data_IF_032236720159
#
_entry.id   IF_032236720159
#
_cell.length_a   1.000
_cell.length_b   1.000
_cell.length_c   1.000
_cell.angle_alpha   90.00
_cell.angle_beta   90.00
_cell.angle_gamma   90.00
#
_symmetry.space_group_name_H-M   'P 1'
#
loop_
_entity.id
_entity.type
_entity.pdbx_description
1 polymer ?
#
# COMPACT_ATOMS: atom_id res chain seq x y z
N UNK A 1 46.77 7.98 -45.37
CA UNK A 1 46.16 9.03 -46.02
C UNK A 1 45.86 10.22 -45.28
N UNK A 2 45.99 11.10 -45.93
CA UNK A 2 46.03 12.63 -45.25
C UNK A 2 44.45 13.09 -45.61
N UNK A 3 43.83 13.80 -45.23
CA UNK A 3 43.31 15.03 -45.14
C UNK A 3 42.77 15.96 -43.79
N UNK A 4 43.18 16.94 -43.05
CA UNK A 4 43.54 17.87 -42.90
C UNK A 4 42.14 19.20 -43.03
N UNK A 5 42.24 20.02 -42.97
CA UNK A 5 41.44 21.24 -42.21
C UNK A 5 40.17 21.27 -42.05
N UNK A 6 39.35 22.24 -41.49
CA UNK A 6 39.75 23.32 -40.56
C UNK A 6 38.33 23.74 -39.60
N UNK A 7 39.06 24.67 -38.93
CA UNK A 7 38.40 25.12 -37.84
C UNK A 7 38.18 26.32 -37.79
N UNK A 8 36.87 26.93 -36.87
CA UNK A 8 36.09 28.30 -37.05
C UNK A 8 35.64 28.58 -35.46
N UNK A 9 36.16 29.49 -34.90
CA UNK A 9 35.65 29.92 -33.91
C UNK A 9 34.75 31.13 -34.45
N UNK A 10 33.79 31.60 -33.20
CA UNK A 10 32.79 33.13 -33.79
C UNK A 10 32.66 33.47 -32.53
N UNK A 11 33.24 34.02 -31.69
CA UNK A 11 32.86 35.08 -30.37
C UNK A 11 32.28 36.48 -31.11
N UNK A 12 31.15 36.92 -29.97
CA UNK A 12 30.47 38.49 -30.10
C UNK A 12 29.55 38.09 -29.05
N UNK A 13 30.01 38.63 -27.81
CA UNK A 13 29.89 40.11 -27.49
C UNK A 13 28.55 40.64 -27.14
N UNK A 14 28.52 41.36 -25.76
CA UNK A 14 27.71 41.65 -24.81
C UNK A 14 26.91 43.28 -24.93
N UNK A 15 26.03 43.54 -24.49
CA UNK A 15 25.50 44.87 -24.09
C UNK A 15 25.12 45.11 -23.16
N UNK A 16 26.02 46.28 -22.26
CA UNK A 16 25.69 46.25 -20.49
C UNK A 16 25.50 47.86 -20.91
N UNK A 17 24.49 48.71 -20.44
CA UNK A 17 24.25 50.18 -20.11
C UNK A 17 23.20 49.74 -18.92
N UNK A 18 23.13 50.09 -17.38
CA UNK A 18 23.74 50.93 -16.52
C UNK A 18 22.42 52.06 -16.26
N UNK A 19 21.92 51.46 -15.19
CA UNK A 19 21.49 52.70 -13.75
C UNK A 19 20.65 53.91 -14.00
N UNK A 20 19.22 54.00 -12.84
CA UNK A 20 19.48 54.69 -12.39
C UNK A 20 19.25 54.54 -10.86
N UNK A 21 19.81 54.81 -9.86
CA UNK A 21 19.33 54.79 -8.39
C UNK A 21 19.02 56.07 -7.49
N UNK A 22 18.31 55.32 -6.73
CA UNK A 22 17.49 56.35 -5.28
C UNK A 22 18.07 55.15 -3.91
N UNK A 23 17.96 55.50 -2.97
CA UNK A 23 18.16 55.15 -1.68
C UNK A 23 18.28 56.57 -0.67
N UNK A 24 18.15 56.27 0.66
CA UNK A 24 16.98 55.96 1.24
C UNK A 24 16.38 57.03 2.68
N UNK A 25 15.63 56.63 3.32
CA UNK A 25 15.45 56.99 4.92
C UNK A 25 14.41 56.70 5.20
N UNK A 26 13.60 56.15 6.70
CA UNK A 26 14.51 56.10 7.51
C UNK A 26 13.43 55.78 8.49
N UNK A 27 13.47 54.74 9.10
CA UNK A 27 13.33 54.57 10.94
C UNK A 27 11.83 54.55 11.25
N UNK A 28 11.27 53.34 11.93
CA UNK A 28 10.11 53.10 12.58
C UNK A 28 10.07 52.03 13.38
N UNK A 29 9.84 51.80 14.60
CA UNK A 29 10.25 50.28 15.48
C UNK A 29 9.19 49.73 15.62
N UNK A 30 9.23 48.26 15.98
CA UNK A 30 8.65 47.18 16.93
C UNK A 30 7.34 47.61 17.67
N UNK A 31 6.81 46.37 17.08
CA UNK A 31 6.00 45.76 18.46
C UNK A 31 4.95 44.56 17.39
N UNK A 32 5.19 43.51 17.77
CA UNK A 32 4.17 42.26 18.09
C UNK A 32 3.75 42.06 19.25
N UNK A 33 2.22 42.26 20.26
CA UNK A 33 1.69 40.68 19.54
C UNK A 33 0.07 40.71 19.66
N UNK A 34 -0.25 39.23 19.08
CA UNK A 34 -1.62 38.66 19.76
C UNK A 34 -2.64 38.59 19.25
N UNK A 35 -3.46 37.19 18.85
CA UNK A 35 -4.45 36.75 19.29
C UNK A 35 -5.88 37.10 18.13
N UNK A 36 -6.81 36.91 17.19
CA UNK A 36 -7.71 36.05 17.90
C UNK A 36 -8.85 36.91 16.57
N UNK A 37 -9.51 35.99 15.50
CA UNK A 37 -10.94 35.96 15.65
C UNK A 37 -11.45 34.88 14.67
N UNK A 38 -12.06 34.03 15.37
CA UNK A 38 -13.29 33.35 15.60
C UNK A 38 -13.81 33.56 13.79
N UNK A 39 -13.63 33.23 12.73
CA UNK A 39 -14.68 33.50 12.02
C UNK A 39 -15.87 33.03 12.26
N UNK A 40 -17.35 33.72 13.05
CA UNK A 40 -18.28 33.59 12.76
C UNK A 40 -19.60 33.68 11.70
N UNK A 41 -19.93 32.17 11.61
CA UNK A 41 -20.63 31.10 10.52
C UNK A 41 -21.46 32.17 10.55
N UNK A 42 -21.91 32.83 8.94
CA UNK A 42 -22.95 33.48 8.34
C UNK A 42 -24.10 32.57 7.73
N UNK A 43 -25.30 32.88 8.30
CA UNK A 43 -26.25 32.07 7.62
C UNK A 43 -26.59 31.96 5.98
N UNK A 44 -26.19 30.50 5.58
CA UNK A 44 -26.67 30.13 4.23
C UNK A 44 -27.68 30.50 3.75
N UNK A 45 -28.31 31.30 2.44
CA UNK A 45 -29.90 31.25 2.07
C UNK A 45 -30.00 30.01 1.41
N UNK A 46 -31.27 29.85 1.66
CA UNK A 46 -31.73 28.72 1.17
C UNK A 46 -31.82 28.09 -0.20
N UNK A 47 -30.56 27.11 -0.55
CA UNK A 47 -30.62 26.45 -1.91
C UNK A 47 -32.25 25.35 -1.85
N UNK A 48 -32.50 26.05 -3.09
CA UNK A 48 -33.60 25.04 -3.59
C UNK A 48 -33.42 23.65 -3.82
N UNK A 49 -33.62 22.78 -2.94
CA UNK A 49 -33.38 21.42 -2.81
C UNK A 49 -33.24 20.75 -4.43
N UNK A 50 -32.23 20.23 -4.65
CA UNK A 50 -31.83 18.93 -5.75
C UNK A 50 -32.55 17.97 -5.15
N UNK A 51 -33.39 17.18 -5.67
CA UNK A 51 -33.33 16.10 -4.85
C UNK A 51 -32.27 15.42 -4.31
N UNK A 52 -32.07 15.33 -3.17
CA UNK A 52 -30.30 14.71 -2.47
C UNK A 52 -30.88 13.70 -2.84
N UNK A 53 -29.86 12.86 -3.63
CA UNK A 53 -30.21 11.15 -3.74
C UNK A 53 -30.24 10.50 -3.03
N UNK A 54 -30.68 9.39 -3.15
CA UNK A 54 -30.72 7.93 -2.01
C UNK A 54 -29.02 7.57 -1.75
N UNK A 55 -28.98 7.74 -0.47
CA UNK A 55 -27.83 7.23 0.21
C UNK A 55 -28.21 6.05 1.26
N UNK A 56 -28.75 5.47 1.32
CA UNK A 56 -29.31 4.47 2.28
C UNK A 56 -28.32 3.65 2.67
N UNK A 57 -27.24 3.10 1.42
CA UNK A 57 -26.52 2.08 1.77
C UNK A 57 -25.38 2.83 2.62
N UNK A 58 -24.82 1.68 3.32
CA UNK A 58 -23.97 2.05 4.52
C UNK A 58 -22.01 2.36 3.90
N UNK A 59 -22.09 1.95 2.33
CA UNK A 59 -21.30 2.62 1.86
C UNK A 59 -20.96 3.80 1.22
N UNK A 60 -22.43 4.48 1.46
CA UNK A 60 -22.47 5.68 0.58
C UNK A 60 -21.87 6.61 1.14
N UNK A 61 -21.04 7.96 0.54
CA UNK A 61 -20.28 8.74 0.74
C UNK A 61 -18.80 8.24 1.20
N UNK A 62 -18.17 6.97 0.62
CA UNK A 62 -16.70 6.80 0.82
C UNK A 62 -15.84 6.97 -0.39
N UNK A 63 -16.40 7.88 -1.32
CA UNK A 63 -16.25 8.63 -2.46
C UNK A 63 -16.08 6.87 -3.90
N UNK A 64 -15.95 5.75 -3.52
CA UNK A 64 -16.42 4.58 -4.25
C UNK A 64 -17.52 4.37 -4.68
N UNK A 65 -17.99 4.14 -5.78
CA UNK A 65 -19.38 3.82 -6.34
C UNK A 65 -20.17 2.25 -6.15
N UNK A 66 -20.77 1.73 -5.44
CA UNK A 66 -20.86 0.21 -5.17
C UNK A 66 -22.29 -0.31 -5.40
N UNK A 67 -22.79 0.76 -6.30
CA UNK A 67 -23.86 -0.39 -7.01
C UNK A 67 -23.64 -0.91 -7.90
N UNK A 68 -24.77 -1.95 -8.09
CA UNK A 68 -24.26 -2.96 -9.24
C UNK A 68 -24.06 -2.76 -10.53
N UNK A 69 -23.14 -3.38 -11.58
CA UNK A 69 -23.20 -3.04 -12.85
C UNK A 69 -22.64 -1.81 -13.36
N UNK A 70 -21.91 -1.18 -12.41
CA UNK A 70 -21.63 -0.18 -12.49
C UNK A 70 -20.40 0.24 -11.51
N UNK A 71 -20.39 0.02 -9.92
CA UNK A 71 -19.57 -0.51 -9.17
C UNK A 71 -19.37 -1.31 -8.81
N UNK A 72 -18.60 -1.42 -6.92
CA UNK A 72 -18.00 -2.79 -6.35
C UNK A 72 -19.41 -3.95 -6.68
N UNK A 73 -20.60 -3.49 -6.48
CA UNK A 73 -21.87 -4.08 -5.82
C UNK A 73 -22.18 -4.25 -4.60
N UNK A 74 -21.77 -3.56 -2.97
CA UNK A 74 -21.76 -3.57 -2.08
C UNK A 74 -22.93 -3.56 -1.78
N UNK A 75 -23.30 -2.08 -2.57
CA UNK A 75 -24.84 -1.17 -2.05
C UNK A 75 -25.83 -1.96 -3.40
N UNK A 76 -27.32 -1.70 -2.76
CA UNK A 76 -28.54 -2.06 -3.55
C UNK A 76 -28.34 -1.04 -4.85
N UNK A 77 -28.73 -1.09 -6.04
CA UNK A 77 -28.95 -0.09 -7.20
C UNK A 77 -29.82 1.12 -6.68
N UNK A 78 -29.33 2.29 -7.27
CA UNK A 78 -30.08 3.83 -6.41
C UNK A 78 -29.69 4.08 -4.90
N UNK A 79 -29.02 3.63 -4.49
CA UNK A 79 -28.56 3.62 -2.73
C UNK A 79 -27.58 4.42 -2.51
N UNK A 80 -26.55 4.41 -3.59
CA UNK A 80 -24.95 5.13 -3.18
C UNK A 80 -25.08 6.33 -4.22
N UNK A 81 -25.57 7.13 -4.21
CA UNK A 81 -25.99 7.96 -5.12
C UNK A 81 -24.78 9.36 -5.24
N UNK A 82 -24.51 9.29 -3.67
CA UNK A 82 -23.48 10.38 -3.73
C UNK A 82 -22.15 10.07 -4.99
N UNK A 83 -21.64 8.78 -4.55
CA UNK A 83 -20.54 8.39 -5.37
C UNK A 83 -20.86 7.86 -6.90
N UNK A 84 -22.22 7.35 -6.97
CA UNK A 84 -22.24 6.64 -8.18
C UNK A 84 -22.88 7.35 -9.82
N UNK A 85 -23.16 8.92 -8.78
CA UNK A 85 -23.91 9.73 -10.16
C UNK A 85 -23.55 10.24 -11.05
N UNK A 86 -22.19 10.10 -11.02
CA UNK A 86 -21.31 10.54 -12.02
C UNK A 86 -21.02 9.38 -13.09
N UNK A 87 -20.47 8.16 -12.55
CA UNK A 87 -21.06 7.21 -13.68
C UNK A 87 -22.17 6.83 -14.34
N UNK A 88 -23.24 6.63 -13.47
CA UNK A 88 -24.63 6.80 -14.23
C UNK A 88 -24.82 7.38 -15.52
N UNK A 89 -24.13 8.78 -15.30
CA UNK A 89 -24.26 9.84 -15.98
C UNK A 89 -23.09 9.84 -17.13
N UNK A 90 -22.08 9.24 -17.43
CA UNK A 90 -20.99 9.01 -17.86
C UNK A 90 -20.01 10.25 -17.80
N UNK A 91 -20.00 10.95 -16.92
CA UNK A 91 -19.52 12.01 -16.59
C UNK A 91 -18.15 11.65 -16.34
N UNK A 92 -16.88 12.34 -16.69
CA UNK A 92 -15.61 12.03 -16.33
C UNK A 92 -15.43 13.52 -16.33
N UNK A 93 -14.83 14.14 -15.24
CA UNK A 93 -14.03 15.54 -15.53
C UNK A 93 -13.22 15.38 -13.99
N UNK A 94 -12.54 17.01 -14.35
CA UNK A 94 -11.49 17.15 -12.74
C UNK A 94 -12.22 17.63 -12.01
N UNK A 95 -13.55 17.86 -11.47
CA UNK A 95 -14.03 17.99 -10.53
C UNK A 95 -13.11 18.10 -8.59
N UNK A 96 -12.64 17.46 -8.72
CA UNK A 96 -11.64 17.16 -7.60
C UNK A 96 -11.11 18.19 -6.99
N UNK A 97 -10.48 18.53 -6.33
CA UNK A 97 -9.17 19.19 -5.69
C UNK A 97 -8.42 19.00 -5.90
N UNK A 98 -7.68 17.75 -6.26
CA UNK A 98 -6.23 17.19 -6.29
C UNK A 98 -6.14 16.94 -7.90
N UNK A 99 -7.72 16.94 -8.43
CA UNK A 99 -6.95 16.80 -10.18
C UNK A 99 -6.06 17.73 -10.74
N UNK A 100 -5.53 16.85 -11.66
CA UNK A 100 -4.30 17.55 -12.13
C UNK A 100 -2.79 17.92 -11.46
N UNK A 101 -3.00 17.32 -10.12
CA UNK A 101 -1.56 17.53 -9.55
C UNK A 101 -0.73 16.18 -10.10
N UNK A 102 -1.16 15.27 -10.97
CA UNK A 102 0.08 14.30 -11.48
C UNK A 102 -0.10 12.88 -10.64
N UNK A 103 -1.18 13.05 -10.03
CA UNK A 103 -1.08 11.57 -9.45
C UNK A 103 -2.90 11.37 -9.50
N UNK A 104 -3.43 9.93 -9.86
CA UNK A 104 -4.54 9.59 -9.74
C UNK A 104 -5.10 9.31 -8.22
N UNK A 105 -6.06 10.40 -7.90
CA UNK A 105 -6.98 9.82 -6.66
C UNK A 105 -8.02 9.45 -6.60
N UNK A 106 -8.44 8.76 -7.30
CA UNK A 106 -9.56 7.94 -7.56
C UNK A 106 -9.60 7.05 -6.86
N UNK A 107 -10.27 5.94 -6.07
CA UNK A 107 -10.23 5.07 -5.15
C UNK A 107 -10.08 3.72 -6.17
N UNK A 108 -9.14 2.84 -5.01
CA UNK A 108 -8.62 1.88 -5.26
C UNK A 108 -7.51 1.81 -6.79
N UNK A 109 -7.28 2.87 -7.54
CA UNK A 109 -6.36 2.66 -8.30
C UNK A 109 -5.95 4.44 -8.40
N UNK A 110 -5.97 4.55 -7.29
CA UNK A 110 -5.13 5.94 -6.79
C UNK A 110 -5.23 6.00 -5.19
N UNK A 111 -4.81 7.41 -4.78
CA UNK A 111 -4.68 8.07 -3.49
C UNK A 111 -6.37 7.38 -2.42
N UNK A 112 -7.65 6.93 -2.84
CA UNK A 112 -8.53 7.59 -2.30
C UNK A 112 -9.38 8.69 -2.19
N UNK A 113 -8.57 10.02 -2.45
CA UNK A 113 -8.96 11.28 -2.44
C UNK A 113 -9.82 12.16 -3.00
N UNK A 114 -9.76 11.27 -4.13
CA UNK A 114 -11.14 11.87 -4.74
C UNK A 114 -12.69 10.95 -4.85
N UNK A 115 -13.76 11.67 -5.25
CA UNK A 115 -14.80 10.80 -5.66
C UNK A 115 -14.87 10.12 -6.75
N UNK A 116 -14.94 9.39 -7.49
CA UNK A 116 -15.05 8.49 -8.82
C UNK A 116 -15.39 9.00 -9.72
N UNK A 117 -15.06 9.27 -10.64
CA UNK A 117 -14.50 9.80 -12.05
C UNK A 117 -14.75 11.73 -11.82
N UNK A 118 -14.13 12.25 -10.92
CA UNK A 118 -13.88 13.30 -10.16
C UNK A 118 -12.06 13.88 -10.98
N UNK A 119 -11.59 12.92 -10.93
CA UNK A 119 -9.95 13.40 -11.41
C UNK A 119 -9.89 12.73 -12.76
N UNK A 120 -10.48 13.26 -13.80
CA UNK A 120 -9.88 11.99 -15.25
C UNK A 120 -8.70 12.26 -15.70
N UNK A 121 -8.12 13.67 -15.57
CA UNK A 121 -6.86 13.92 -16.36
C UNK A 121 -6.10 12.67 -15.43
N UNK A 122 -5.48 12.75 -14.40
CA UNK A 122 -4.31 11.93 -14.00
C UNK A 122 -4.64 10.96 -14.02
N UNK A 123 -6.04 10.12 -13.94
CA UNK A 123 -6.29 8.62 -13.79
C UNK A 123 -6.28 8.18 -15.15
N UNK A 124 -6.48 9.28 -15.89
CA UNK A 124 -6.89 8.98 -17.54
C UNK A 124 -5.93 7.50 -18.26
N UNK A 125 -4.74 7.01 -17.47
CA UNK A 125 -4.14 5.68 -18.04
C UNK A 125 -4.73 4.35 -17.45
N UNK A 126 -5.39 4.71 -15.97
CA UNK A 126 -5.81 3.46 -15.31
C UNK A 126 -7.54 3.39 -15.32
N UNK A 127 -8.17 4.57 -15.66
CA UNK A 127 -9.55 4.46 -15.74
C UNK A 127 -9.92 3.07 -16.26
N UNK A 128 -9.84 2.38 -17.05
CA UNK A 128 -10.39 1.13 -17.48
C UNK A 128 -9.95 0.14 -16.63
N UNK A 129 -9.75 0.49 -15.57
CA UNK A 129 -9.40 -0.86 -14.05
C UNK A 129 -10.43 -0.63 -13.54
N UNK A 130 -10.73 0.68 -13.27
CA UNK A 130 -12.09 1.34 -12.12
C UNK A 130 -13.09 -0.06 -11.94
N UNK A 131 -13.20 -0.51 -11.12
CA UNK A 131 -14.55 -1.24 -10.15
C UNK A 131 -14.16 -2.77 -10.53
N UNK A 132 -12.87 -3.23 -11.03
CA UNK A 132 -11.96 -4.36 -11.06
C UNK A 132 -11.41 -4.81 -10.82
N UNK A 133 -11.63 -6.09 -9.87
CA UNK A 133 -10.47 -6.91 -9.33
C UNK A 133 -10.17 -8.75 -9.75
N UNK A 134 -9.40 -9.15 -9.48
CA UNK A 134 -8.63 -10.38 -9.48
C UNK A 134 -9.70 -11.14 -8.04
N UNK A 135 -10.50 -11.19 -7.58
CA UNK A 135 -11.27 -11.98 -6.49
C UNK A 135 -12.01 -13.18 -6.99
N UNK A 136 -11.82 -13.38 -8.24
CA UNK A 136 -12.35 -15.03 -8.48
C UNK A 136 -11.26 -15.81 -8.12
N UNK A 137 -11.53 -16.72 -7.56
CA UNK A 137 -10.40 -18.14 -7.20
C UNK A 137 -9.60 -18.22 -8.48
N UNK A 138 -10.41 -18.64 -10.08
CA UNK A 138 -9.88 -18.87 -11.30
C UNK A 138 -8.94 -17.69 -11.63
N UNK A 139 -9.28 -16.51 -11.24
CA UNK A 139 -8.27 -15.60 -11.62
C UNK A 139 -6.67 -15.98 -11.79
N UNK A 140 -6.32 -15.34 -12.48
CA UNK A 140 -4.77 -15.92 -12.79
C UNK A 140 -4.23 -17.18 -14.12
N UNK A 141 -5.16 -17.58 -14.10
CA UNK A 141 -5.25 -18.90 -14.78
C UNK A 141 -4.50 -18.97 -16.50
N UNK A 142 -5.26 -17.90 -17.08
CA UNK A 142 -4.87 -17.40 -18.40
C UNK A 142 -6.13 -17.50 -19.12
N UNK A 143 -7.69 -17.39 -18.69
CA UNK A 143 -8.61 -17.67 -19.40
C UNK A 143 -9.67 -16.92 -18.43
N UNK A 144 -10.23 -15.85 -19.74
CA UNK A 144 -11.45 -14.84 -19.17
C UNK A 144 -12.75 -15.77 -18.83
N UNK A 145 -12.89 -15.55 -17.59
CA UNK A 145 -14.06 -16.34 -17.55
C UNK A 145 -15.32 -15.47 -16.80
N UNK A 146 -15.60 -14.41 -17.15
CA UNK A 146 -16.87 -13.54 -16.60
C UNK A 146 -17.37 -13.53 -17.80
N UNK A 147 -18.97 -13.07 -17.12
CA UNK A 147 -20.16 -13.46 -18.21
C UNK A 147 -20.00 -12.46 -19.67
N UNK A 148 -20.67 -12.91 -20.62
CA UNK A 148 -20.26 -12.05 -21.77
C UNK A 148 -19.20 -12.04 -22.79
N UNK A 149 -18.27 -12.46 -22.20
CA UNK A 149 -16.53 -12.36 -22.69
C UNK A 149 -16.61 -14.61 -22.39
N UNK A 150 -16.34 -14.83 -21.52
CA UNK A 150 -15.90 -16.34 -20.94
C UNK A 150 -17.07 -16.97 -20.70
N UNK A 151 -17.07 -17.94 -20.20
CA UNK A 151 -17.66 -19.25 -19.83
C UNK A 151 -18.81 -18.97 -18.45
N UNK A 152 -18.57 -17.63 -17.82
CA UNK A 152 -19.27 -17.26 -16.95
C UNK A 152 -18.85 -18.30 -15.54
N UNK A 153 -17.83 -18.40 -15.25
CA UNK A 153 -17.67 -19.30 -13.78
C UNK A 153 -17.28 -18.20 -13.04
N UNK A 154 -16.56 -17.21 -13.34
CA UNK A 154 -16.42 -16.05 -12.69
C UNK A 154 -18.03 -14.72 -12.45
N UNK A 155 -17.79 -14.15 -11.61
CA UNK A 155 -18.58 -13.00 -11.42
C UNK A 155 -18.20 -11.70 -12.22
N UNK A 156 -18.75 -11.07 -13.29
CA UNK A 156 -18.45 -9.58 -13.49
C UNK A 156 -17.49 -9.12 -13.15
N UNK A 157 -16.16 -8.50 -13.11
CA UNK A 157 -15.39 -7.72 -13.21
C UNK A 157 -14.55 -8.30 -11.58
N UNK A 158 -14.62 -9.71 -11.71
CA UNK A 158 -13.72 -10.80 -10.62
C UNK A 158 -12.37 -11.31 -11.64
N UNK A 159 -12.42 -10.99 -12.41
CA UNK A 159 -11.40 -11.66 -13.35
C UNK A 159 -10.24 -10.84 -14.28
N UNK A 160 -10.19 -9.89 -13.99
CA UNK A 160 -9.87 -8.54 -14.67
C UNK A 160 -8.04 -8.94 -15.24
N UNK A 161 -7.19 -9.87 -14.64
CA UNK A 161 -6.30 -10.56 -15.00
C UNK A 161 -6.43 -10.90 -16.31
N UNK A 162 -7.14 -12.00 -16.24
CA UNK A 162 -7.13 -12.98 -17.27
C UNK A 162 -7.95 -12.24 -19.07
N UNK A 163 -9.17 -10.91 -18.41
CA UNK A 163 -10.22 -11.06 -19.29
C UNK A 163 -9.40 -9.78 -19.71
N UNK A 164 -8.36 -8.62 -19.09
CA UNK A 164 -8.15 -7.38 -19.22
C UNK A 164 -6.67 -7.31 -19.65
N UNK A 165 -6.10 -8.23 -19.20
CA UNK A 165 -4.82 -8.17 -19.15
C UNK A 165 -3.83 -8.05 -17.85
N UNK A 166 -2.50 -8.08 -18.38
CA UNK A 166 -1.33 -8.18 -16.91
C UNK A 166 -0.93 -6.60 -17.02
N UNK A 167 -1.20 -5.93 -17.92
CA UNK A 167 -0.32 -4.76 -17.76
C UNK A 167 -1.32 -3.79 -16.41
N UNK A 168 -0.62 -2.83 -15.96
CA UNK A 168 -0.63 -1.92 -14.78
C UNK A 168 0.47 -0.89 -14.84
N UNK A 169 0.10 0.19 -14.96
CA UNK A 169 0.94 0.98 -15.24
C UNK A 169 1.16 1.31 -13.69
N UNK A 170 2.63 1.66 -13.61
CA UNK A 170 3.04 2.31 -12.09
C UNK A 170 2.09 3.30 -11.56
N UNK A 171 0.99 3.42 -10.63
CA UNK A 171 0.94 4.62 -10.07
C UNK A 171 1.42 4.99 -8.40
N UNK A 172 0.52 5.74 -7.87
CA UNK A 172 1.55 6.22 -6.38
C UNK A 172 1.16 5.36 -5.11
N UNK A 173 0.12 4.77 -5.56
CA UNK A 173 -0.40 3.51 -4.32
C UNK A 173 -0.78 2.24 -4.54
N UNK A 174 -0.49 1.55 -6.15
CA UNK A 174 -0.35 0.46 -6.84
C UNK A 174 0.75 0.72 -7.82
N UNK A 175 1.67 -0.10 -6.41
CA UNK A 175 2.87 -0.40 -7.19
C UNK A 175 3.25 -2.12 -8.22
N UNK A 176 2.77 -1.77 -9.42
CA UNK A 176 3.14 -2.55 -9.88
C UNK A 176 4.28 -2.81 -11.28
N UNK A 177 5.20 -2.89 -11.30
CA UNK A 177 6.49 -2.78 -12.26
C UNK A 177 6.11 -2.92 -14.05
N UNK A 178 4.81 -1.84 -14.58
CA UNK A 178 4.54 -1.98 -15.45
C UNK A 178 3.55 -3.15 -15.78
N UNK A 179 3.80 -4.33 -15.08
CA UNK A 179 2.91 -6.14 -15.14
C UNK A 179 2.42 -6.12 -13.55
N UNK A 180 1.12 -6.68 -13.58
CA UNK A 180 1.00 -7.85 -12.40
C UNK A 180 1.98 -9.06 -12.75
N UNK A 181 2.65 -9.25 -12.22
CA UNK A 181 3.58 -10.58 -11.76
C UNK A 181 3.15 -11.47 -10.66
N UNK A 182 2.04 -11.44 -9.98
CA UNK A 182 1.41 -11.87 -8.84
C UNK A 182 0.91 -13.32 -9.77
N UNK A 183 1.04 -14.48 -8.80
CA UNK A 183 0.03 -15.47 -9.67
C UNK A 183 -0.56 -16.36 -8.26
N UNK A 184 -1.37 -17.04 -8.83
CA UNK A 184 -2.21 -18.06 -7.77
C UNK A 184 -1.31 -19.23 -7.98
N UNK A 185 -1.70 -19.25 -5.79
CA UNK A 185 -0.85 -20.72 -5.01
C UNK A 185 -1.77 -21.33 -4.73
N UNK A 186 -1.12 -22.75 -4.37
CA UNK A 186 -1.74 -23.55 -3.62
C UNK A 186 -1.31 -22.61 -2.11
N UNK A 187 -2.45 -22.70 -0.76
CA UNK A 187 -1.82 -22.46 0.10
C UNK A 187 -1.85 -23.43 1.12
N UNK A 188 -1.73 -24.24 1.05
CA UNK A 188 -1.42 -25.31 1.40
C UNK A 188 0.22 -25.65 1.53
N UNK A 189 0.57 -25.61 0.23
CA UNK A 189 2.23 -25.96 0.01
C UNK A 189 3.21 -24.52 0.92
N UNK A 190 4.01 -25.48 0.88
CA UNK A 190 5.45 -24.47 1.57
C UNK A 190 5.74 -23.56 0.72
N UNK A 191 6.14 -22.08 1.07
CA UNK A 191 6.13 -21.29 1.94
C UNK A 191 4.71 -20.90 2.40
N UNK A 192 3.80 -20.90 1.24
CA UNK A 192 2.21 -20.19 1.52
C UNK A 192 1.50 -20.38 2.75
N UNK A 193 2.01 -21.65 3.09
CA UNK A 193 1.30 -22.03 4.81
C UNK A 193 1.18 -21.57 5.59
N UNK A 194 2.51 -21.32 5.39
CA UNK A 194 3.44 -19.91 6.95
C UNK A 194 2.53 -18.68 7.09
N UNK A 195 1.91 -18.15 5.83
CA UNK A 195 0.72 -17.01 5.73
C UNK A 195 -0.48 -16.98 6.23
N UNK A 196 -0.72 -15.66 6.05
CA UNK A 196 -2.33 -15.46 6.48
C UNK A 196 -2.61 -14.44 6.73
N UNK A 197 -4.14 -14.14 6.71
CA UNK A 197 -4.56 -12.62 6.95
C UNK A 197 -4.26 -12.27 8.84
N UNK A 198 -3.99 -11.54 8.91
CA UNK A 198 -4.42 -10.58 10.32
C UNK A 198 -4.88 -9.83 10.42
N UNK A 199 -6.08 -9.46 11.26
CA UNK A 199 -6.44 -8.47 11.35
C UNK A 199 -7.24 -7.81 12.78
N UNK A 200 -6.36 -6.98 13.16
CA UNK A 200 -6.56 -6.27 14.26
C UNK A 200 -8.25 -5.91 15.02
N UNK A 201 -8.03 -5.07 16.26
CA UNK A 201 -9.54 -4.96 17.15
C UNK A 201 -10.37 -3.79 16.63
N UNK A 202 -9.61 -2.82 15.28
CA UNK A 202 -9.96 -2.04 14.78
C UNK A 202 -10.89 -2.87 13.10
N UNK A 203 -10.78 -3.57 13.32
CA UNK A 203 -11.04 -4.21 11.90
C UNK A 203 -10.19 -3.85 10.53
N UNK A 204 -8.75 -3.78 11.19
CA UNK A 204 -8.40 -3.37 9.74
C UNK A 204 -6.96 -4.63 9.46
N UNK A 205 -7.29 -5.04 8.27
CA UNK A 205 -6.23 -6.10 7.49
C UNK A 205 -5.23 -6.24 6.91
N UNK A 206 -4.12 -6.95 7.33
CA UNK A 206 -2.78 -6.97 7.09
C UNK A 206 -2.88 -9.04 6.46
N UNK A 207 -1.27 -8.41 6.03
CA UNK A 207 -0.77 -9.95 5.92
C UNK A 207 -0.17 -10.16 6.82
N UNK A 208 0.27 -11.18 7.41
CA UNK A 208 1.29 -11.76 8.46
C UNK A 208 1.90 -13.18 7.92
N UNK A 209 3.20 -13.69 8.15
CA UNK A 209 3.79 -14.80 8.53
C UNK A 209 4.35 -15.33 9.61
N UNK A 210 4.23 -16.66 9.79
CA UNK A 210 4.29 -17.55 11.19
C UNK A 210 5.97 -17.19 10.93
N UNK A 211 6.94 -16.70 11.93
CA UNK A 211 8.18 -17.13 12.35
C UNK A 211 8.57 -18.43 12.96
N UNK A 212 7.71 -18.74 14.04
CA UNK A 212 7.70 -19.31 15.24
C UNK A 212 6.47 -21.05 15.43
N UNK A 213 6.32 -21.17 16.07
CA UNK A 213 5.33 -22.48 16.62
C UNK A 213 4.36 -21.25 16.59
N UNK A 214 4.11 -20.16 17.44
CA UNK A 214 3.21 -19.57 18.07
C UNK A 214 3.31 -18.38 18.07
N UNK A 215 4.35 -17.49 17.00
CA UNK A 215 4.91 -16.11 16.70
C UNK A 215 4.68 -15.70 15.08
N UNK A 216 3.86 -15.16 14.52
CA UNK A 216 3.72 -13.97 13.93
C UNK A 216 4.76 -12.70 13.67
N UNK A 217 5.46 -12.58 12.04
CA UNK A 217 5.37 -11.18 11.97
C UNK A 217 4.45 -10.95 11.00
N UNK A 218 4.13 -9.34 11.00
CA UNK A 218 3.56 -8.24 10.61
C UNK A 218 4.31 -6.47 10.37
N UNK A 219 3.51 -5.63 9.96
CA UNK A 219 4.22 -4.36 10.04
C UNK A 219 3.69 -4.06 11.33
N UNK A 220 4.40 -3.02 11.89
CA UNK A 220 3.80 -1.93 13.17
C UNK A 220 2.71 -0.92 12.85
N UNK A 221 2.35 -0.60 11.94
CA UNK A 221 1.46 -0.45 10.78
C UNK A 221 -0.07 -0.96 10.99
N UNK A 222 0.21 -2.25 10.84
CA UNK A 222 -1.32 -2.89 11.08
C UNK A 222 -1.48 -3.15 12.40
N UNK A 223 -0.93 -2.91 13.09
CA UNK A 223 -0.86 -3.01 14.86
C UNK A 223 -1.18 -1.86 15.46
N UNK A 224 -1.46 -0.50 14.81
CA UNK A 224 -0.79 0.76 15.50
C UNK A 224 -2.01 1.57 14.06
N UNK A 225 -2.82 2.39 15.09
CA UNK A 225 -3.74 3.87 14.35
C UNK A 225 -2.71 5.05 14.90
N UNK A 226 -3.56 6.92 14.22
CA UNK A 226 -3.81 7.55 14.51
C UNK A 226 -3.72 7.25 16.22
N UNK A 227 -4.86 7.01 16.49
CA UNK A 227 -5.36 6.88 17.84
C UNK A 227 -4.62 5.92 19.09
N UNK A 228 -3.88 4.68 18.52
CA UNK A 228 -2.55 4.46 19.50
C UNK A 228 -2.51 3.00 18.81
N UNK A 229 -1.96 2.08 19.53
CA UNK A 229 -1.83 0.50 19.70
C UNK A 229 -2.66 -0.79 19.39
N UNK A 230 -3.08 -0.85 18.34
CA UNK A 230 -4.21 -1.92 18.37
C UNK A 230 -3.66 -3.26 17.76
N UNK A 231 -3.08 -4.10 19.23
CA UNK A 231 -2.35 -4.93 18.76
C UNK A 231 -3.03 -6.13 19.07
N UNK A 232 -4.56 -6.38 20.21
CA UNK A 232 -5.78 -7.50 19.54
C UNK A 232 -5.73 -7.14 18.66
N UNK A 233 -6.07 -8.34 17.74
CA UNK A 233 -6.06 -9.12 16.54
C UNK A 233 -6.62 -10.93 16.52
N UNK A 234 -6.87 -10.96 14.99
CA UNK A 234 -7.02 -12.79 14.98
C UNK A 234 -5.93 -12.66 13.75
N UNK A 235 -6.05 -14.18 13.78
CA UNK A 235 -4.63 -14.39 12.50
C UNK A 235 -5.57 -15.47 12.27
N UNK A 236 -5.63 -15.81 10.29
CA UNK A 236 -6.25 -16.45 10.24
C UNK A 236 -5.39 -16.91 8.70
N UNK A 237 -4.93 -18.58 9.13
CA UNK A 237 -3.89 -18.61 8.25
C UNK A 237 -4.68 -19.35 6.69
N UNK A 238 -3.92 -18.61 5.65
CA UNK A 238 -4.00 -19.07 3.85
C UNK A 238 -4.58 -20.42 3.86
N UNK A 239 -3.68 -21.84 4.19
CA UNK A 239 -4.22 -23.21 4.41
C UNK A 239 -5.50 -23.28 4.88
N UNK A 240 -6.38 -22.39 5.69
CA UNK A 240 -7.66 -22.66 6.35
C UNK A 240 -6.79 -23.12 7.67
N UNK A 241 -8.29 -23.76 8.36
CA UNK A 241 -8.24 -24.23 9.89
C UNK A 241 -8.11 -23.25 10.91
N UNK A 242 -7.78 -23.53 11.93
CA UNK A 242 -8.24 -22.39 12.97
C UNK A 242 -7.35 -21.38 13.18
N UNK A 243 -8.33 -19.93 13.32
CA UNK A 243 -7.96 -18.99 13.48
C UNK A 243 -7.05 -19.16 14.89
N UNK A 244 -6.40 -17.46 15.37
CA UNK A 244 -5.78 -17.88 17.05
C UNK A 244 -5.73 -16.43 16.54
N UNK A 245 -5.86 -15.99 18.32
CA UNK A 245 -6.34 -14.26 18.59
C UNK A 245 -4.49 -13.93 19.34
N UNK A 246 -4.29 -12.67 18.80
CA UNK A 246 -2.79 -12.23 19.31
C UNK A 246 -3.07 -12.50 21.39
N UNK A 247 -2.18 -12.77 21.71
CA UNK A 247 -1.68 -12.12 22.99
C UNK A 247 -0.98 -11.67 23.87
N UNK A 248 0.05 -11.30 23.21
CA UNK A 248 1.51 -10.27 23.37
C UNK A 248 1.75 -9.67 22.03
N UNK A 249 2.53 -8.54 22.00
CA UNK A 249 3.20 -7.97 20.61
C UNK A 249 4.73 -7.37 21.13
N UNK A 250 5.10 -7.15 20.19
CA UNK A 250 6.52 -6.32 20.20
C UNK A 250 6.51 -5.55 19.04
N UNK A 251 7.01 -3.98 19.19
CA UNK A 251 6.98 -2.95 17.96
C UNK A 251 8.12 -2.84 18.64
N UNK A 252 9.09 -1.88 17.69
CA UNK A 252 10.70 -0.88 17.51
C UNK A 252 9.70 0.43 18.71
N UNK A 253 10.17 0.83 19.51
CA UNK A 253 10.05 1.55 19.97
C UNK A 253 10.19 3.30 19.71
N UNK A 254 10.77 2.90 18.35
CA UNK A 254 11.23 3.91 17.98
C UNK A 254 10.16 4.58 16.32
N UNK A 255 9.16 3.25 16.62
CA UNK A 255 7.72 3.41 15.85
C UNK A 255 7.10 4.56 16.08
N UNK A 256 6.56 5.23 15.32
CA UNK A 256 5.35 6.36 15.51
C UNK A 256 4.38 6.11 14.11
N UNK A 257 3.19 6.33 14.40
CA UNK A 257 2.41 6.07 13.39
C UNK A 257 2.20 7.27 12.65
N UNK A 258 2.41 8.43 12.90
CA UNK A 258 2.08 9.71 12.19
C UNK A 258 3.26 10.13 11.41
N UNK A 259 4.70 10.16 12.08
CA UNK A 259 6.13 10.47 11.08
C UNK A 259 6.14 8.85 10.52
N UNK A 260 5.67 7.85 10.33
CA UNK A 260 5.16 6.56 9.59
C UNK A 260 4.37 7.02 8.12
N UNK A 261 3.11 7.94 8.18
CA UNK A 261 2.24 8.42 7.02
C UNK A 261 3.03 9.62 6.82
N UNK A 262 3.28 10.68 7.67
CA UNK A 262 4.00 11.81 6.84
C UNK A 262 5.61 11.79 6.52
N UNK A 263 6.52 10.95 6.40
CA UNK A 263 7.54 11.04 6.74
C UNK A 263 8.52 9.34 5.96
N UNK A 264 9.94 9.63 5.96
CA UNK A 264 10.40 8.23 5.63
C UNK A 264 11.26 7.79 6.85
N UNK A 265 11.34 8.43 7.64
CA UNK A 265 12.43 8.49 8.87
C UNK A 265 12.30 7.17 9.96
N UNK A 266 11.54 6.59 9.91
CA UNK A 266 11.16 5.90 11.04
C UNK A 266 10.00 4.27 10.10
N UNK A 267 10.45 4.19 8.54
CA UNK A 267 9.95 2.89 8.13
C UNK A 267 10.70 1.80 8.12
N UNK A 268 12.57 1.84 8.83
CA UNK A 268 13.09 0.69 9.09
C UNK A 268 12.33 0.52 10.78
N UNK A 269 11.40 1.00 11.28
CA UNK A 269 11.15 0.46 12.34
C UNK A 269 9.82 0.16 11.84
N UNK A 270 8.93 -0.46 11.33
CA UNK A 270 7.29 -0.83 11.30
C UNK A 270 7.81 -1.89 11.08
N UNK A 271 8.23 -2.66 12.18
CA UNK A 271 8.02 -4.03 12.09
C UNK A 271 7.05 -4.87 13.71
N UNK A 272 6.15 -5.78 13.74
CA UNK A 272 6.02 -6.09 14.60
C UNK A 272 5.59 -7.91 15.01
N UNK A 273 6.29 -7.97 16.04
CA UNK A 273 6.41 -9.79 16.36
C UNK A 273 5.21 -9.48 17.14
N UNK A 274 4.35 -10.68 16.96
CA UNK A 274 2.72 -10.90 17.61
C UNK A 274 2.91 -12.15 18.10
N UNK A 275 2.43 -12.67 19.14
CA UNK A 275 1.99 -13.83 19.73
C UNK A 275 1.00 -14.16 19.73
N UNK A 276 0.56 -15.68 19.35
CA UNK A 276 -1.19 -16.12 19.33
C UNK A 276 -0.91 -17.22 20.23
N UNK A 277 -2.27 -17.08 20.63
CA UNK A 277 -2.92 -18.10 21.73
C UNK A 277 -2.99 -19.56 21.63
N UNK A 278 -2.65 -19.82 20.16
CA UNK A 278 -2.39 -20.82 19.23
C UNK A 278 -1.28 -21.69 18.66
N UNK A 279 -0.47 -22.61 19.17
CA UNK A 279 0.79 -22.81 18.08
C UNK A 279 0.83 -23.28 16.42
N UNK A 280 0.02 -22.33 15.80
CA UNK A 280 -0.30 -22.96 14.53
C UNK A 280 1.00 -23.37 13.70
N UNK A 281 2.01 -22.62 14.00
CA UNK A 281 3.01 -23.17 13.13
C UNK A 281 3.80 -24.84 13.30
N UNK A 282 2.90 -25.39 14.87
CA UNK A 282 3.25 -26.77 14.77
C UNK A 282 2.82 -27.47 13.30
N UNK A 283 1.75 -27.30 13.20
CA UNK A 283 0.91 -27.91 12.19
C UNK A 283 1.39 -27.20 10.66
N UNK A 284 1.36 -26.21 10.45
CA UNK A 284 1.44 -25.69 9.31
C UNK A 284 3.16 -25.56 9.24
N UNK A 285 3.62 -25.43 10.08
CA UNK A 285 5.58 -25.38 9.90
C UNK A 285 5.47 -23.22 10.09
N UNK A 286 6.78 -22.94 10.10
CA UNK A 286 6.86 -21.48 9.83
C UNK A 286 8.24 -21.16 8.93
N UNK A 287 8.58 -20.26 8.99
CA UNK A 287 9.57 -19.32 8.37
C UNK A 287 10.85 -19.08 9.46
N UNK A 288 12.10 -19.61 9.84
CA UNK A 288 12.64 -19.13 10.30
C UNK A 288 13.12 -17.79 9.85
N UNK A 289 13.89 -17.08 11.52
CA UNK A 289 13.89 -15.42 10.66
C UNK A 289 15.99 -15.76 10.44
N UNK A 290 16.11 -14.62 9.38
CA UNK A 290 17.58 -14.71 9.11
C UNK A 290 17.62 -13.59 9.03
N UNK A 291 18.97 -12.76 9.65
CA UNK A 291 19.53 -11.75 9.57
C UNK A 291 19.82 -11.00 7.88
N UNK A 292 19.20 -10.15 7.78
CA UNK A 292 19.29 -9.66 6.05
C UNK A 292 19.96 -8.42 6.29
N UNK A 293 21.00 -7.68 5.46
CA UNK A 293 21.12 -6.77 5.72
C UNK A 293 22.58 -6.36 4.88
N UNK A 294 22.39 -4.92 3.69
CA UNK A 294 23.10 -4.98 2.66
C UNK A 294 24.38 -5.89 2.97
N UNK A 295 25.13 -5.93 3.88
CA UNK A 295 26.39 -5.97 4.36
C UNK A 295 26.40 -7.72 3.91
N UNK A 296 25.88 -8.41 3.91
CA UNK A 296 25.14 -9.77 3.38
C UNK A 296 25.22 -10.48 1.92
N UNK A 297 24.83 -9.53 1.05
CA UNK A 297 25.11 -9.54 -0.12
C UNK A 297 26.05 -9.21 -1.95
N UNK A 298 26.14 -10.09 -2.89
CA UNK A 298 27.15 -9.40 -3.50
C UNK A 298 26.24 -8.78 -4.78
N UNK A 299 25.10 -8.53 -4.93
CA UNK A 299 24.20 -8.40 -5.57
C UNK A 299 22.73 -8.55 -5.10
N UNK A 300 21.76 -7.01 -5.01
CA UNK A 300 20.53 -6.95 -4.94
C UNK A 300 19.62 -8.33 -5.86
N UNK A 301 19.75 -7.94 -6.95
CA UNK A 301 19.21 -8.79 -8.09
C UNK A 301 19.52 -10.51 -8.04
N UNK A 302 20.27 -10.89 -7.66
CA UNK A 302 20.83 -12.46 -7.28
C UNK A 302 19.90 -12.87 -5.94
N UNK A 303 19.41 -11.80 -5.26
CA UNK A 303 18.18 -12.56 -4.01
C UNK A 303 16.79 -12.80 -4.72
N UNK A 304 16.31 -13.71 -4.95
CA UNK A 304 14.64 -14.51 -5.32
C UNK A 304 14.21 -14.44 -4.21
N UNK A 305 13.18 -13.17 -3.87
CA UNK A 305 12.38 -13.31 -2.96
C UNK A 305 10.81 -14.30 -3.22
N UNK A 306 10.30 -14.42 -1.97
CA UNK A 306 9.24 -14.99 -2.09
C UNK A 306 8.52 -14.47 -1.67
N UNK A 307 6.96 -13.71 -1.86
CA UNK A 307 6.24 -12.88 -1.34
C UNK A 307 4.80 -12.93 -1.20
N UNK A 308 4.14 -13.48 -0.16
CA UNK A 308 2.48 -13.48 -0.92
C UNK A 308 1.63 -12.65 0.35
N UNK A 309 0.65 -11.97 -0.12
CA UNK A 309 -0.46 -10.82 0.22
C UNK A 309 -1.60 -11.14 -0.11
N UNK A 310 -2.32 -10.87 0.78
CA UNK A 310 -4.16 -10.38 0.77
C UNK A 310 -4.17 -9.17 0.43
N UNK A 311 -3.72 -8.63 -0.88
CA UNK A 311 -3.69 -7.30 -2.08
C UNK A 311 -5.55 -7.30 -1.87
N UNK A 312 -5.78 -6.15 -1.81
CA UNK A 312 -7.29 -5.79 -1.85
C UNK A 312 -8.04 -6.19 -3.01
N UNK A 313 -7.31 -6.27 -4.01
CA UNK A 313 -7.92 -6.62 -5.66
C UNK A 313 -8.52 -8.00 -6.02
N UNK A 314 -7.37 -8.62 -4.77
CA UNK A 314 -7.45 -10.35 -4.74
C UNK A 314 -8.53 -10.97 -3.75
N UNK A 315 -9.41 -9.94 -3.30
CA UNK A 315 -10.19 -10.67 -2.40
C UNK A 315 -10.10 -11.28 -1.30
N UNK A 316 -10.21 -12.34 -0.80
CA UNK A 316 -9.76 -13.27 0.23
C UNK A 316 -8.67 -14.07 0.27
N UNK A 317 -8.45 -13.56 -1.40
CA UNK A 317 -7.21 -14.97 -1.83
C UNK A 317 -6.02 -14.56 -2.05
N UNK A 318 -5.11 -15.58 -1.15
CA UNK A 318 -3.37 -15.20 -1.59
C UNK A 318 -2.90 -15.23 -2.95
N UNK A 319 -2.58 -14.05 -3.42
CA UNK A 319 -1.71 -14.16 -4.57
C UNK A 319 -0.57 -13.83 -3.71
N UNK A 320 1.13 -14.30 -5.06
CA UNK A 320 2.35 -14.20 -4.64
C UNK A 320 2.74 -13.65 -5.94
N UNK A 321 4.01 -13.38 -4.84
CA UNK A 321 5.47 -12.93 -6.01
C UNK A 321 6.20 -14.35 -5.97
N UNK A 322 6.87 -14.84 -6.87
CA UNK A 322 7.54 -16.15 -7.06
C UNK A 322 8.83 -15.98 -7.50
N UNK A 323 9.27 -14.87 -7.83
CA UNK A 323 10.81 -14.60 -8.73
C UNK A 323 10.68 -12.81 -9.19
N UNK A 324 10.79 -12.11 -7.49
CA UNK A 324 10.98 -10.83 -7.56
C UNK A 324 12.07 -10.57 -6.39
N UNK A 325 13.17 -9.44 -6.47
CA UNK A 325 13.90 -9.05 -6.27
C UNK A 325 14.14 -7.58 -5.61
N UNK A 326 15.27 -7.43 -4.46
CA UNK A 326 15.56 -6.18 -3.83
C UNK A 326 16.23 -5.05 -5.01
N UNK A 327 15.59 -4.30 -4.72
CA UNK A 327 16.26 -2.98 -5.82
C UNK A 327 17.31 -2.07 -4.82
N UNK A 328 17.48 -1.66 -4.20
CA UNK A 328 18.30 -0.99 -3.43
C UNK A 328 18.21 -1.24 -1.55
N UNK A 329 18.88 -1.02 -1.08
CA UNK A 329 19.02 -1.05 0.56
C UNK A 329 19.54 0.28 0.70
N UNK A 330 19.09 0.84 1.73
CA UNK A 330 19.28 2.08 2.48
C UNK A 330 19.97 1.67 3.98
N UNK A 331 20.73 2.36 4.21
CA UNK A 331 21.43 2.72 5.70
C UNK A 331 21.09 2.50 7.03
N UNK A 332 19.18 3.05 7.20
CA UNK A 332 18.84 2.56 8.24
C UNK A 332 18.06 1.36 8.45
N UNK A 333 18.40 0.35 7.37
CA UNK A 333 17.93 -1.13 7.20
C UNK A 333 16.81 -1.54 6.58
N UNK A 334 16.02 -0.62 5.76
CA UNK A 334 14.70 -0.98 5.10
C UNK A 334 15.36 -0.94 3.74
N UNK A 335 14.54 -1.31 2.88
CA UNK A 335 15.51 -1.59 1.18
C UNK A 335 13.51 -1.59 0.80
N UNK A 336 14.03 -1.08 -0.99
CA UNK A 336 13.04 -1.07 -2.21
C UNK A 336 13.49 -2.72 -2.58
N UNK A 337 12.21 -2.71 -3.27
CA UNK A 337 12.14 -4.02 -4.01
C UNK A 337 11.18 -4.19 -4.95
N UNK A 338 11.30 -4.88 -5.76
CA UNK A 338 10.09 -5.13 -7.34
C UNK A 338 9.23 -5.74 -7.35
N UNK A 339 8.59 -6.30 -6.16
CA UNK A 339 7.94 -7.52 -5.83
C UNK A 339 6.73 -6.70 -6.08
N UNK A 340 5.29 -6.73 -7.00
CA UNK A 340 3.88 -6.66 -6.85
C UNK A 340 3.36 -6.56 -5.60
N UNK A 341 3.04 -5.16 -5.07
CA UNK A 341 2.15 -5.40 -3.77
C UNK A 341 1.45 -3.84 -3.72
N UNK A 342 -0.08 -4.28 -2.93
CA UNK A 342 -0.98 -2.87 -3.36
C UNK A 342 -1.30 -3.32 -1.64
N UNK A 343 -2.51 -2.28 -1.11
CA UNK A 343 -3.03 -2.41 -0.09
C UNK A 343 -3.48 -3.86 0.48
N UNK A 344 -3.64 -3.82 1.22
CA UNK A 344 -3.12 -5.69 2.04
C UNK A 344 -2.35 -6.32 2.00
N UNK A 345 -1.43 -6.22 1.35
CA UNK A 345 0.51 -6.81 1.41
C UNK A 345 0.83 -6.08 2.57
N UNK A 346 0.75 -5.28 3.12
CA UNK A 346 1.23 -5.19 4.35
C UNK A 346 1.33 -5.87 5.58
N UNK A 347 2.82 -5.88 5.87
CA UNK A 347 3.36 -7.21 7.12
C UNK A 347 3.42 -8.43 6.27
N UNK A 348 3.51 -8.50 4.82
CA UNK A 348 3.91 -9.97 4.27
C UNK A 348 5.35 -9.93 4.28
N UNK A 349 5.61 -11.23 4.66
CA UNK A 349 7.12 -11.89 4.94
C UNK A 349 7.82 -11.84 3.59
N UNK A 350 8.79 -11.63 3.19
CA UNK A 350 9.96 -11.74 2.18
C UNK A 350 10.67 -12.89 2.74
N UNK A 351 10.63 -14.25 2.05
CA UNK A 351 11.36 -15.13 2.40
C UNK A 351 12.46 -15.27 1.48
N UNK A 352 13.29 -15.85 1.54
CA UNK A 352 14.33 -17.06 0.88
C UNK A 352 14.35 -17.67 1.13
N UNK A 353 14.60 -18.60 0.09
CA UNK A 353 14.28 -20.62 0.14
C UNK A 353 16.05 -20.51 0.22
N UNK A 354 16.63 -21.37 1.13
CA UNK A 354 18.29 -22.30 1.34
C UNK A 354 17.87 -24.02 1.63
N UNK A 355 17.73 -24.69 0.25
CA UNK A 355 17.55 -26.09 0.07
C UNK A 355 16.01 -26.02 0.33
N UNK A 356 15.48 -26.62 1.07
CA UNK A 356 14.47 -27.23 1.92
C UNK A 356 14.09 -26.10 2.73
N UNK A 357 14.39 -25.30 3.26
CA UNK A 357 14.09 -24.42 4.51
C UNK A 357 13.70 -22.91 3.58
N UNK A 358 12.74 -22.24 4.27
CA UNK A 358 12.74 -20.62 3.64
C UNK A 358 12.79 -19.65 5.10
N UNK A 359 13.50 -18.85 4.72
CA UNK A 359 14.17 -17.69 5.84
C UNK A 359 12.98 -16.39 5.53
N UNK A 360 12.54 -15.94 6.94
CA UNK A 360 12.35 -14.87 6.79
C UNK A 360 13.23 -13.88 6.59
N UNK A 361 13.53 -12.30 5.68
CA UNK A 361 14.73 -11.94 5.09
C UNK A 361 14.45 -10.30 5.34
N UNK A 362 12.71 -9.44 5.31
CA UNK A 362 12.19 -8.32 5.50
C UNK A 362 10.30 -8.63 5.29
N UNK A 363 9.98 -7.68 5.92
CA UNK A 363 8.67 -7.38 5.47
C UNK A 363 8.23 -6.22 4.84
N UNK A 364 7.06 -6.42 4.20
CA UNK A 364 6.60 -5.47 3.40
C UNK A 364 5.67 -4.04 4.46
N UNK A 365 6.03 -2.73 4.25
CA UNK A 365 5.77 -1.51 4.74
C UNK A 365 4.80 -0.65 3.73
N UNK A 366 5.39 -0.12 3.69
CA UNK A 366 4.78 1.00 2.74
C UNK A 366 5.22 1.58 1.25
N UNK A 367 4.75 2.45 0.78
CA UNK A 367 5.28 3.09 -0.62
C UNK A 367 6.12 4.47 -0.41
N UNK A 368 6.93 4.38 -1.20
CA UNK A 368 7.91 5.78 -1.64
C UNK A 368 7.78 6.44 -2.36
N UNK A 369 7.68 8.01 -2.42
CA UNK A 369 7.53 8.55 -3.87
C UNK A 369 9.26 8.67 -3.95
N UNK A 370 9.12 8.59 -5.67
CA UNK A 370 10.44 8.68 -6.13
C UNK A 370 10.57 9.84 -7.16
N UNK A 371 10.78 10.85 -6.98
CA UNK A 371 11.06 11.73 -8.05
C UNK A 371 11.64 11.35 -9.58
N UNK A 372 10.89 11.66 -10.32
CA UNK A 372 11.36 11.46 -11.61
C UNK A 372 11.26 9.94 -11.98
N UNK A 373 10.25 9.18 -11.50
CA UNK A 373 10.10 7.78 -11.76
C UNK A 373 8.99 7.24 -11.10
N UNK A 374 8.32 5.79 -11.10
CA UNK A 374 7.72 5.31 -10.20
C UNK A 374 8.02 5.35 -8.77
N UNK A 375 7.34 5.44 -7.90
CA UNK A 375 7.29 5.12 -6.27
C UNK A 375 7.85 4.06 -6.09
N UNK A 376 8.08 3.75 -5.14
CA UNK A 376 9.28 2.55 -4.75
C UNK A 376 8.67 1.66 -3.74
N UNK A 377 8.02 0.42 -3.51
CA UNK A 377 7.81 -0.29 -2.31
C UNK A 377 9.14 -0.60 -1.36
N UNK A 378 8.78 -0.72 0.05
CA UNK A 378 9.68 -0.44 0.48
C UNK A 378 9.31 -1.51 1.74
N UNK A 379 10.41 -2.04 2.08
CA UNK A 379 10.35 -3.27 3.43
C UNK A 379 11.02 -2.90 4.24
N UNK A 380 10.95 -3.71 5.35
CA UNK A 380 11.96 -3.57 6.48
C UNK A 380 12.72 -4.83 6.48
N UNK A 381 13.92 -4.81 6.80
CA UNK A 381 14.97 -5.75 6.37
C UNK A 381 14.77 -6.29 7.49
N UNK A 382 14.84 -7.94 7.70
CA UNK A 382 15.24 -8.15 9.13
C UNK A 382 16.44 -7.94 10.19
N UNK A 383 17.49 -7.27 9.76
CA UNK A 383 18.66 -6.77 10.48
C UNK A 383 18.07 -5.80 11.76
N UNK A 384 16.80 -5.43 11.50
CA UNK A 384 15.96 -3.95 12.18
C UNK A 384 15.42 -4.98 13.41
N UNK A 385 15.16 -6.48 13.18
CA UNK A 385 14.09 -6.96 14.23
C UNK A 385 14.91 -8.39 14.95
N UNK A 386 16.21 -8.72 13.90
CA UNK A 386 16.72 -10.14 14.21
C UNK A 386 17.10 -10.43 15.67
N UNK A 387 17.51 -9.25 16.57
CA UNK A 387 18.03 -9.48 17.46
C UNK A 387 16.65 -9.73 19.03
N UNK A 388 15.73 -9.23 18.36
CA UNK A 388 14.65 -9.52 19.19
C UNK A 388 13.74 -10.27 19.26
N UNK A 389 13.97 -11.41 18.01
CA UNK A 389 13.07 -12.65 17.63
C UNK A 389 13.41 -13.31 18.52
N UNK A 390 14.70 -14.00 19.08
CA UNK A 390 15.04 -14.94 20.08
C UNK A 390 14.37 -14.13 21.45
N UNK A 391 14.16 -13.58 22.06
CA UNK A 391 13.88 -13.16 23.37
C UNK A 391 12.09 -13.14 23.19
N UNK A 392 11.72 -12.80 21.99
CA UNK A 392 10.15 -12.76 21.80
C UNK A 392 9.66 -13.82 21.80
N UNK A 393 10.29 -15.15 21.18
CA UNK A 393 9.85 -16.61 20.96
C UNK A 393 9.93 -17.10 22.14
N UNK A 394 10.92 -16.49 22.91
CA UNK A 394 11.09 -17.54 24.10
C UNK A 394 9.76 -16.59 25.46
N UNK A 395 9.43 -15.62 24.93
CA UNK A 395 8.69 -15.19 26.25
C UNK A 395 9.28 -14.00 27.09
N UNK A 396 10.61 -13.59 27.15
CA UNK A 396 11.52 -12.74 27.44
C UNK A 396 10.98 -11.49 27.08
N UNK A 397 10.75 -10.69 26.17
CA UNK A 397 10.26 -9.96 26.48
C UNK A 397 8.67 -9.11 25.20
N UNK A 398 8.06 -8.82 25.17
CA UNK A 398 6.55 -8.46 24.88
C UNK A 398 5.94 -7.51 25.99
N UNK A 399 4.74 -7.12 25.15
CA UNK A 399 3.78 -6.40 26.05
C UNK A 399 2.08 -7.51 25.95
N UNK A 400 1.73 -7.50 26.89
CA UNK A 400 0.50 -8.01 26.62
C UNK A 400 -0.62 -7.30 25.17
N UNK A 401 -1.23 -8.23 24.70
CA UNK A 401 -1.99 -7.58 23.72
C UNK A 401 -3.50 -7.04 24.11
N UNK A 402 -4.03 -7.68 25.52
CA UNK A 402 -5.11 -7.40 26.16
C UNK A 402 -5.13 -6.11 27.11
N UNK A 403 -3.67 -5.14 26.89
CA UNK A 403 -4.49 -4.43 28.52
C UNK A 403 -5.19 -3.45 27.59
N UNK A 404 -5.61 -2.89 28.21
CA UNK A 404 -6.64 -1.47 27.63
C UNK A 404 -5.79 -0.52 27.89
N UNK A 405 -6.01 0.27 27.03
CA UNK A 405 -5.45 1.63 26.95
C UNK A 405 -5.27 2.25 28.54
N UNK A 406 -3.81 2.80 29.28
CA UNK A 406 -4.21 3.38 30.43
C UNK A 406 -4.23 4.66 30.37
#
# INVERSE_FOLDING_TARGET
MMRRFSAALVTIAACVVVSFAATPDGSGRADDPRLGLHATETPKPPSTSTPRGNDSCQHANDNECDEPTIGTGLCRTGTDNSDCRRLRAGIEDDSCQYANDGECDEPRIGTDSCVQATDATDCAAIIWMRNLNDSCDTSYNGVCEEPGVGNGACAARTDRSDCHGRERPATIDDHFYGRDDRVRIDPQQAPWRFMGSFTNGIGERCTATLISRDVIMTAAHCVSSEDGIHPDGTFAPAAGGPTARSIAYLISTTFDYQRFIETNEVDAHDWALVRLNRPLGEELGYASVRRFTRRELAAPQDVNLQQAGYSWDTGDLLSANIDCHPIQFYDDGAFAHACDTTQGDSGSGFLIRSGRRYHLVGVDSKFRSNPGGPAKSIAVGSGAFFDHVADFVAGRTGRPANSSPR
#
